data_IF_762545626261
#
_entry.id   IF_762545626261
#
_cell.length_a   1.000
_cell.length_b   1.000
_cell.length_c   1.000
_cell.angle_alpha   90.00
_cell.angle_beta   90.00
_cell.angle_gamma   90.00
#
_symmetry.space_group_name_H-M   'P 1'
#
loop_
_entity.id
_entity.type
_entity.pdbx_description
1 polymer ?
#
# COMPACT_ATOMS: atom_id res chain seq x y z
N UNK A 1 16.42 -7.47 -14.68
CA UNK A 1 15.30 -7.31 -13.61
C UNK A 1 15.51 -9.15 -12.87
N UNK A 2 16.67 -9.86 -13.19
CA UNK A 2 16.75 -10.88 -12.76
C UNK A 2 16.99 -10.67 -11.11
N UNK A 3 18.57 -10.11 -11.35
CA UNK A 3 19.43 -10.04 -10.56
C UNK A 3 18.76 -9.21 -9.55
N UNK A 4 18.03 -8.02 -9.31
CA UNK A 4 17.51 -7.18 -8.32
C UNK A 4 16.30 -8.19 -7.04
N UNK A 5 15.47 -9.02 -7.96
CA UNK A 5 14.44 -9.72 -7.41
C UNK A 5 15.22 -10.92 -6.40
N UNK A 6 16.79 -11.54 -6.84
CA UNK A 6 17.56 -11.98 -6.13
C UNK A 6 18.18 -11.70 -5.11
N UNK A 7 18.79 -10.30 -5.05
CA UNK A 7 18.85 -9.10 -3.64
C UNK A 7 17.96 -8.99 -3.20
N UNK A 8 16.66 -9.11 -3.96
CA UNK A 8 15.66 -8.32 -2.81
C UNK A 8 15.38 -9.76 -1.70
N UNK A 9 14.89 -11.31 -2.48
CA UNK A 9 14.95 -12.28 -2.29
C UNK A 9 16.13 -12.88 -0.38
N UNK A 10 17.25 -12.44 -0.89
CA UNK A 10 18.54 -12.35 -0.25
C UNK A 10 18.79 -11.73 1.01
N UNK A 11 17.85 -10.02 1.07
CA UNK A 11 17.54 -9.53 2.02
C UNK A 11 16.26 -9.43 2.78
N UNK A 12 15.30 -10.12 2.40
CA UNK A 12 14.10 -10.65 2.69
C UNK A 12 14.09 -11.77 4.04
N UNK A 13 14.83 -12.91 3.03
CA UNK A 13 15.85 -14.09 3.90
C UNK A 13 16.16 -13.83 5.26
N UNK A 14 17.41 -12.89 4.69
CA UNK A 14 18.10 -12.24 6.16
C UNK A 14 17.85 -11.62 7.22
N UNK A 15 16.53 -10.87 7.25
CA UNK A 15 15.09 -10.28 7.73
C UNK A 15 14.85 -11.48 8.24
N UNK A 16 13.88 -12.11 7.79
CA UNK A 16 13.78 -13.04 7.94
C UNK A 16 14.28 -14.37 9.72
N UNK A 17 15.59 -14.70 8.95
CA UNK A 17 16.69 -15.08 9.68
C UNK A 17 17.03 -14.33 11.04
N UNK A 18 16.88 -13.19 10.74
CA UNK A 18 17.10 -12.44 12.00
C UNK A 18 15.84 -12.42 13.30
N UNK A 19 14.65 -11.93 12.55
CA UNK A 19 13.79 -12.82 13.42
C UNK A 19 13.38 -14.22 13.98
N UNK A 20 14.33 -14.47 13.89
CA UNK A 20 13.83 -16.23 14.15
C UNK A 20 14.39 -16.52 15.72
N UNK A 21 15.25 -16.11 16.06
CA UNK A 21 15.59 -16.37 17.40
C UNK A 21 14.99 -16.11 18.56
N UNK A 22 14.55 -14.30 18.01
CA UNK A 22 13.76 -13.75 18.93
C UNK A 22 12.31 -13.74 19.01
N UNK A 23 11.91 -14.78 18.02
CA UNK A 23 10.34 -15.67 18.40
C UNK A 23 10.20 -15.96 19.18
N UNK A 24 11.25 -16.93 19.54
CA UNK A 24 11.08 -18.21 20.93
C UNK A 24 11.04 -17.39 22.52
N UNK A 25 11.98 -16.20 22.58
CA UNK A 25 11.81 -14.99 23.56
C UNK A 25 10.32 -14.65 23.29
N UNK A 26 9.70 -13.97 22.86
CA UNK A 26 8.76 -13.38 22.63
C UNK A 26 7.70 -14.49 22.74
N UNK A 27 7.57 -15.66 22.36
CA UNK A 27 6.83 -16.51 22.93
C UNK A 27 6.55 -16.91 24.24
N UNK A 28 8.10 -17.50 24.72
CA UNK A 28 8.19 -17.10 26.19
C UNK A 28 7.97 -16.18 27.30
N UNK A 29 7.93 -14.99 27.13
CA UNK A 29 7.11 -13.93 26.88
C UNK A 29 5.71 -13.98 27.30
N UNK A 30 5.08 -14.03 26.00
CA UNK A 30 3.74 -13.74 25.70
C UNK A 30 2.79 -15.12 26.86
N UNK A 31 4.05 -16.48 26.61
CA UNK A 31 3.27 -17.62 27.40
C UNK A 31 2.94 -16.99 28.97
N UNK A 32 4.29 -16.30 29.24
CA UNK A 32 4.31 -16.52 30.92
C UNK A 32 3.38 -15.52 31.47
N UNK A 33 3.26 -13.85 30.10
CA UNK A 33 2.34 -13.13 30.39
C UNK A 33 0.97 -13.38 30.41
N UNK A 34 0.29 -14.28 29.43
CA UNK A 34 -0.50 -15.13 29.35
C UNK A 34 -0.67 -16.03 30.88
N UNK A 35 -0.30 -17.05 31.21
CA UNK A 35 -0.15 -17.41 32.62
C UNK A 35 -0.06 -16.61 33.68
N UNK A 36 0.41 -15.61 33.51
CA UNK A 36 0.06 -14.73 34.99
C UNK A 36 -1.50 -13.72 34.68
N UNK A 37 -1.71 -13.44 33.66
CA UNK A 37 -3.11 -13.50 33.58
C UNK A 37 -3.82 -14.67 33.98
N UNK A 38 -4.31 -15.25 33.41
CA UNK A 38 -4.72 -16.81 33.61
C UNK A 38 -4.56 -16.87 35.24
N UNK A 39 -3.48 -16.74 35.88
CA UNK A 39 -3.32 -17.04 37.42
C UNK A 39 -4.17 -16.31 37.71
N UNK A 40 -4.30 -14.67 37.69
CA UNK A 40 -5.09 -13.79 37.95
C UNK A 40 -6.73 -13.91 37.75
N UNK A 41 -6.63 -14.44 36.56
CA UNK A 41 -8.34 -15.04 36.81
C UNK A 41 -8.89 -16.03 37.89
N UNK A 42 -7.98 -16.95 37.99
CA UNK A 42 -8.13 -18.20 38.83
C UNK A 42 -7.81 -17.76 39.65
N UNK A 43 -7.59 -16.82 40.36
CA UNK A 43 -7.29 -16.45 41.96
C UNK A 43 -8.07 -15.25 42.57
N UNK A 44 -9.17 -14.48 41.30
CA UNK A 44 -10.18 -14.07 41.35
C UNK A 44 -11.59 -14.14 41.99
N UNK A 45 -11.46 -15.98 42.22
CA UNK A 45 -13.10 -16.52 42.61
C UNK A 45 -13.55 -16.77 43.97
N UNK A 46 -12.24 -16.66 45.07
CA UNK A 46 -12.48 -16.96 46.43
C UNK A 46 -11.57 -16.75 47.56
N UNK A 47 -10.90 -15.90 47.44
CA UNK A 47 -9.89 -15.67 48.77
C UNK A 47 -10.78 -14.59 49.74
N UNK A 48 -11.31 -14.64 51.09
CA UNK A 48 -11.88 -14.24 51.92
C UNK A 48 -11.02 -12.43 51.91
N UNK A 49 -11.98 -11.44 51.72
CA UNK A 49 -11.51 -10.07 52.64
C UNK A 49 -10.74 -9.83 53.47
N UNK A 50 -9.67 -10.36 53.96
CA UNK A 50 -9.11 -10.47 54.90
C UNK A 50 -7.51 -9.39 54.55
N UNK A 51 -7.57 -8.77 53.44
CA UNK A 51 -6.63 -7.64 53.37
C UNK A 51 -7.35 -6.24 52.21
N UNK A 52 -7.80 -5.93 53.32
CA UNK A 52 -8.46 -4.90 52.40
C UNK A 52 -7.35 -3.35 52.23
N UNK A 53 -6.36 -3.02 52.64
CA UNK A 53 -5.21 -2.60 51.97
C UNK A 53 -4.94 -2.85 50.16
N UNK A 54 -4.75 -4.16 49.67
CA UNK A 54 -3.87 -4.62 49.17
C UNK A 54 -5.14 -4.75 47.54
N UNK A 55 -6.38 -5.05 47.78
CA UNK A 55 -7.24 -5.09 46.94
C UNK A 55 -7.41 -3.56 46.52
N UNK A 56 -7.30 -2.20 46.90
CA UNK A 56 -7.56 -1.00 46.15
C UNK A 56 -6.06 -1.00 45.46
N UNK A 57 -4.87 -1.17 45.64
CA UNK A 57 -3.58 -1.34 44.63
C UNK A 57 -3.86 -2.42 43.91
N UNK A 58 -4.46 -3.77 43.51
CA UNK A 58 -4.73 -4.47 43.08
C UNK A 58 -5.62 -3.46 41.52
N UNK A 59 -7.02 -3.16 42.18
CA UNK A 59 -7.75 -2.23 41.39
C UNK A 59 -6.92 -0.84 40.54
N UNK A 60 -6.14 -0.57 41.34
CA UNK A 60 -5.26 1.06 40.80
C UNK A 60 -4.25 0.40 39.83
N UNK A 61 -3.90 -0.63 40.41
CA UNK A 61 -2.19 -1.29 39.35
C UNK A 61 -3.59 -2.02 37.88
N UNK A 62 -4.64 -2.44 37.72
CA UNK A 62 -5.62 -3.15 36.61
C UNK A 62 -5.91 -1.83 35.98
N UNK A 63 -6.56 -0.71 36.74
CA UNK A 63 -7.27 0.63 35.96
C UNK A 63 -6.15 1.03 34.96
N UNK A 64 -4.80 1.38 36.12
CA UNK A 64 -3.56 2.15 35.09
C UNK A 64 -2.79 0.92 33.72
N UNK A 65 -3.48 -0.62 34.08
CA UNK A 65 -3.09 -1.06 33.04
C UNK A 65 -4.40 -0.94 31.51
N UNK A 66 -5.36 -1.17 31.86
CA UNK A 66 -6.60 -0.75 31.23
C UNK A 66 -6.55 0.54 30.61
N UNK A 67 -6.15 1.46 31.43
CA UNK A 67 -5.76 2.84 30.78
C UNK A 67 -4.82 3.01 29.71
N UNK A 68 -3.83 2.23 29.94
CA UNK A 68 -2.34 2.58 29.29
C UNK A 68 -3.02 1.78 27.98
N UNK A 69 -3.23 0.68 28.00
CA UNK A 69 -3.93 -0.17 26.61
C UNK A 69 -4.52 0.61 25.69
N UNK A 70 -5.83 1.13 26.46
CA UNK A 70 -6.80 1.99 25.86
C UNK A 70 -6.66 3.40 25.10
N UNK A 71 -5.07 3.79 25.83
CA UNK A 71 -4.44 5.30 25.55
C UNK A 71 -3.92 5.04 24.61
N UNK A 72 -3.14 3.77 24.06
CA UNK A 72 -1.92 3.33 23.27
C UNK A 72 -3.14 2.87 21.66
N UNK A 73 -4.20 2.69 22.14
CA UNK A 73 -5.71 1.93 21.09
C UNK A 73 -5.91 3.47 20.42
N UNK A 74 -6.08 4.11 21.47
CA UNK A 74 -6.60 5.69 20.72
C UNK A 74 -5.90 6.19 19.91
N UNK A 75 -3.93 6.12 19.99
CA UNK A 75 -3.59 6.29 19.65
C UNK A 75 -3.34 6.00 18.48
N UNK A 76 -3.58 5.33 17.82
CA UNK A 76 -3.59 3.74 16.66
C UNK A 76 -4.19 4.32 15.83
N UNK A 77 -5.72 4.51 16.45
CA UNK A 77 -6.78 4.65 15.97
C UNK A 77 -6.69 6.65 15.23
N UNK A 78 -6.08 7.62 15.95
CA UNK A 78 -5.86 9.00 15.77
C UNK A 78 -4.62 8.88 14.58
N UNK A 79 -3.55 7.62 14.88
CA UNK A 79 -2.73 7.89 13.44
C UNK A 79 -2.89 7.05 12.40
N UNK A 80 -4.20 6.26 12.59
CA UNK A 80 -4.85 5.73 11.06
C UNK A 80 -6.02 6.89 10.89
N UNK A 81 -6.13 8.28 11.26
CA UNK A 81 -7.05 8.49 10.93
C UNK A 81 -6.18 9.93 10.01
N UNK A 82 -5.16 10.12 10.46
CA UNK A 82 -3.48 10.84 10.03
C UNK A 82 -3.66 10.23 8.50
N UNK A 83 -2.88 8.88 8.76
CA UNK A 83 -2.78 8.16 7.53
C UNK A 83 -3.69 8.11 6.45
N UNK A 84 -5.32 8.10 6.73
CA UNK A 84 -6.25 8.10 6.27
C UNK A 84 -6.33 9.34 4.98
N UNK A 85 -6.42 10.50 5.62
CA UNK A 85 -5.85 11.68 5.08
C UNK A 85 -5.44 11.80 3.88
N UNK A 86 -3.50 11.00 4.14
CA UNK A 86 -3.31 10.99 3.17
C UNK A 86 -3.16 10.06 1.63
N UNK A 87 -4.31 9.34 2.57
CA UNK A 87 -4.28 7.73 1.69
C UNK A 87 -5.57 8.41 0.62
N UNK A 88 -6.27 10.18 0.89
CA UNK A 88 -7.62 10.17 0.18
C UNK A 88 -6.44 11.09 -0.70
N UNK A 89 -5.90 12.02 0.05
CA UNK A 89 -4.97 12.82 -0.96
C UNK A 89 -4.34 12.22 -2.06
N UNK A 90 -3.85 11.28 -1.93
CA UNK A 90 -2.91 10.46 -2.92
C UNK A 90 -3.91 10.03 -3.82
N UNK A 91 -4.39 9.35 -3.53
CA UNK A 91 -5.96 8.96 -4.42
C UNK A 91 -6.41 9.94 -5.28
N UNK A 92 -6.33 10.54 -4.72
CA UNK A 92 -6.76 12.08 -5.54
C UNK A 92 -6.29 12.64 -6.64
N UNK A 93 -4.84 12.20 -6.52
CA UNK A 93 -3.79 13.05 -7.47
C UNK A 93 -3.59 12.52 -8.83
N UNK A 94 -4.34 13.61 -9.64
CA UNK A 94 -4.06 13.88 -11.03
C UNK A 94 -3.46 14.39 -11.86
N UNK A 95 -2.10 14.67 -11.57
CA UNK A 95 -0.89 15.60 -11.79
C UNK A 95 0.10 14.58 -12.58
N UNK A 96 -0.15 13.32 -12.41
CA UNK A 96 0.79 12.12 -13.41
C UNK A 96 1.74 12.66 -14.32
N UNK A 97 0.92 13.85 -15.19
CA UNK A 97 1.58 13.59 -16.84
C UNK A 97 2.48 15.36 -16.59
N UNK A 98 1.79 15.91 -15.39
CA UNK A 98 2.40 17.64 -15.40
C UNK A 98 3.17 17.51 -14.59
N UNK A 99 3.82 16.21 -13.75
CA UNK A 99 4.80 16.84 -12.76
C UNK A 99 6.42 17.14 -13.33
N UNK A 100 7.03 17.84 -12.83
CA UNK A 100 8.58 18.08 -13.61
C UNK A 100 8.89 17.07 -13.64
N UNK A 101 9.85 16.24 -13.11
CA UNK A 101 10.36 14.93 -13.53
C UNK A 101 9.78 14.27 -14.41
N UNK A 102 8.78 13.85 -14.78
CA UNK A 102 7.93 13.51 -15.58
C UNK A 102 8.55 14.16 -17.11
N UNK A 103 7.79 15.43 -16.95
CA UNK A 103 7.92 16.24 -18.31
C UNK A 103 9.62 16.34 -18.91
N UNK A 104 10.25 16.30 -17.53
CA UNK A 104 11.89 16.16 -17.94
C UNK A 104 12.26 14.73 -18.60
N UNK A 105 11.88 13.92 -17.48
CA UNK A 105 12.35 12.66 -17.68
C UNK A 105 11.68 12.06 -19.29
N UNK A 106 10.81 12.43 -19.59
CA UNK A 106 10.03 12.11 -21.02
C UNK A 106 10.50 12.64 -22.35
N UNK A 107 11.20 14.27 -22.10
CA UNK A 107 11.41 15.00 -23.13
C UNK A 107 13.18 14.22 -23.32
N UNK A 108 13.69 13.48 -22.49
CA UNK A 108 15.23 13.29 -22.41
C UNK A 108 14.96 11.90 -23.04
N UNK A 109 14.21 10.96 -22.56
CA UNK A 109 13.94 9.62 -23.47
C UNK A 109 13.13 9.84 -25.03
N UNK A 110 12.06 10.85 -24.76
CA UNK A 110 12.07 10.85 -26.27
C UNK A 110 13.06 11.22 -27.09
N UNK A 111 13.37 12.43 -26.91
CA UNK A 111 15.04 12.46 -27.84
C UNK A 111 15.84 11.73 -27.94
N UNK A 112 16.70 10.67 -27.35
CA UNK A 112 16.65 9.74 -27.48
C UNK A 112 16.08 8.73 -27.89
N UNK A 113 15.08 8.32 -27.89
CA UNK A 113 14.16 7.62 -28.81
C UNK A 113 14.36 8.13 -30.24
N UNK A 114 14.04 9.66 -30.69
CA UNK A 114 13.97 9.93 -31.92
C UNK A 114 15.78 9.69 -32.56
N UNK A 115 16.69 9.58 -31.90
CA UNK A 115 17.94 8.80 -32.27
C UNK A 115 17.76 7.67 -32.63
N UNK A 116 16.86 6.60 -32.02
CA UNK A 116 16.97 5.34 -32.38
C UNK A 116 16.28 4.45 -33.39
N UNK A 117 14.94 5.89 -34.11
CA UNK A 117 15.05 5.41 -35.23
C UNK A 117 15.86 5.13 -36.81
N UNK A 118 17.30 5.90 -36.32
CA UNK A 118 18.11 5.60 -37.40
C UNK A 118 18.35 4.47 -37.77
N UNK A 119 18.95 4.12 -36.27
CA UNK A 119 19.65 2.65 -35.83
C UNK A 119 18.18 1.29 -36.04
N UNK A 120 17.16 2.21 -35.95
CA UNK A 120 15.91 1.24 -36.79
C UNK A 120 15.95 0.94 -38.01
N UNK A 121 15.67 2.24 -38.95
CA UNK A 121 16.12 1.90 -40.08
C UNK A 121 16.90 1.47 -40.94
N UNK A 122 18.48 1.43 -40.58
CA UNK A 122 19.52 0.97 -40.46
C UNK A 122 19.14 -0.55 -40.46
N UNK A 123 18.99 -0.88 -39.06
CA UNK A 123 18.59 -2.99 -39.14
C UNK A 123 17.46 -3.18 -39.76
N UNK A 124 16.34 -2.60 -40.40
CA UNK A 124 15.21 -3.01 -41.53
C UNK A 124 15.94 -2.88 -42.93
N UNK A 125 16.90 -1.70 -43.28
CA UNK A 125 17.61 -1.87 -44.20
C UNK A 125 18.78 -2.85 -44.57
N UNK A 126 19.76 -3.96 -43.32
CA UNK A 126 20.20 -4.49 -43.73
C UNK A 126 19.52 -6.29 -43.69
N UNK A 127 18.42 -6.26 -42.81
CA UNK A 127 17.29 -7.43 -43.07
C UNK A 127 16.91 -7.40 -44.30
N UNK A 128 16.47 -6.56 -44.97
CA UNK A 128 15.42 -6.31 -46.12
C UNK A 128 16.94 -6.98 -47.31
N UNK A 129 18.14 -6.46 -47.20
CA UNK A 129 19.30 -6.40 -47.81
C UNK A 129 19.85 -8.44 -47.66
N UNK A 130 19.69 -8.74 -46.60
CA UNK A 130 19.93 -10.14 -46.06
C UNK A 130 18.47 -11.39 -46.89
N UNK A 131 17.71 -10.49 -47.34
CA UNK A 131 16.57 -11.46 -47.69
C UNK A 131 15.54 -11.91 -46.70
N UNK A 132 15.61 -11.58 -45.21
CA UNK A 132 15.17 -11.64 -43.89
C UNK A 132 13.54 -11.20 -44.36
N UNK A 133 12.76 -12.24 -44.42
CA UNK A 133 10.89 -11.94 -44.78
C UNK A 133 10.72 -11.40 -43.23
N UNK A 134 10.73 -11.50 -41.79
CA UNK A 134 10.33 -10.66 -41.19
C UNK A 134 10.48 -9.20 -41.05
N UNK A 135 11.58 -9.07 -42.25
CA UNK A 135 12.33 -7.58 -42.15
C UNK A 135 11.98 -6.89 -43.37
N UNK A 136 10.68 -7.19 -43.96
CA UNK A 136 10.30 -6.30 -45.48
C UNK A 136 9.53 -5.03 -44.86
N UNK A 137 10.61 -3.90 -45.37
CA UNK A 137 10.60 -2.70 -45.51
C UNK A 137 9.18 -2.20 -46.06
N UNK A 138 8.62 -2.89 -46.29
CA UNK A 138 7.38 -2.07 -46.82
C UNK A 138 6.21 -2.56 -46.01
N UNK A 139 6.45 -3.31 -44.97
CA UNK A 139 5.59 -3.34 -43.35
C UNK A 139 6.40 -2.63 -42.82
N UNK A 140 7.55 -2.56 -42.56
CA UNK A 140 8.14 -1.99 -41.25
C UNK A 140 8.77 -0.76 -41.17
N UNK A 141 8.87 -0.25 -42.91
CA UNK A 141 8.55 1.22 -43.09
C UNK A 141 7.34 2.11 -42.63
N UNK A 142 6.09 2.01 -42.50
CA UNK A 142 4.86 2.17 -42.22
C UNK A 142 4.92 2.29 -40.85
N UNK A 143 5.84 0.97 -40.41
CA UNK A 143 5.01 1.01 -38.41
C UNK A 143 6.02 2.28 -38.17
N UNK A 144 7.82 2.04 -38.91
CA UNK A 144 8.08 2.77 -37.77
C UNK A 144 7.61 4.55 -37.78
N UNK A 145 7.13 4.65 -39.15
CA UNK A 145 6.33 5.99 -39.38
C UNK A 145 5.42 6.28 -38.75
N UNK A 146 4.47 5.03 -38.33
CA UNK A 146 3.67 5.25 -37.10
C UNK A 146 4.08 5.81 -36.08
N UNK A 147 5.44 5.11 -35.46
CA UNK A 147 5.74 4.71 -34.17
C UNK A 147 6.36 6.38 -34.15
N UNK A 148 7.16 6.67 -35.05
CA UNK A 148 7.52 7.97 -35.24
C UNK A 148 6.63 9.45 -34.84
N UNK A 149 5.53 9.16 -35.35
CA UNK A 149 4.66 10.12 -34.65
C UNK A 149 4.14 10.07 -33.51
N UNK A 150 3.70 8.84 -32.91
CA UNK A 150 2.95 8.34 -32.25
C UNK A 150 3.99 8.73 -30.73
N UNK A 151 5.24 8.19 -31.01
CA UNK A 151 6.61 8.79 -29.91
C UNK A 151 6.49 10.08 -29.59
N UNK A 152 5.61 11.13 -30.09
CA UNK A 152 6.06 12.24 -29.32
C UNK A 152 4.38 12.90 -28.99
N UNK A 153 3.57 11.71 -28.84
CA UNK A 153 2.41 12.09 -27.94
C UNK A 153 2.20 10.82 -27.24
N UNK A 154 3.17 10.08 -27.27
CA UNK A 154 3.30 9.26 -26.27
C UNK A 154 2.42 9.44 -24.63
N UNK A 155 3.11 11.13 -24.02
CA UNK A 155 3.01 11.20 -22.84
C UNK A 155 1.44 11.47 -22.95
N UNK A 156 0.75 11.56 -23.51
CA UNK A 156 -0.68 12.74 -23.66
C UNK A 156 -1.15 11.15 -23.74
N UNK A 157 -1.26 10.05 -24.74
CA UNK A 157 -2.15 9.12 -24.88
C UNK A 157 -1.96 8.37 -23.76
N UNK A 158 -1.14 8.33 -22.82
CA UNK A 158 -0.83 7.43 -21.22
C UNK A 158 -1.58 8.40 -20.37
N UNK A 159 -1.67 9.75 -20.51
CA UNK A 159 -2.10 10.74 -19.41
C UNK A 159 -3.73 10.72 -19.73
N UNK A 160 -4.20 10.59 -20.88
CA UNK A 160 -5.55 10.32 -21.42
C UNK A 160 -6.30 8.94 -20.50
N UNK A 161 -5.10 7.70 -20.88
CA UNK A 161 -5.85 6.81 -20.40
C UNK A 161 -5.74 6.34 -18.44
N UNK A 162 -4.73 7.49 -18.29
CA UNK A 162 -4.82 7.51 -16.30
C UNK A 162 -6.09 7.87 -15.97
N UNK A 163 -6.29 9.02 -16.84
CA UNK A 163 -7.54 10.31 -16.60
C UNK A 163 -8.60 9.21 -16.39
N UNK A 164 -8.74 8.44 -17.80
CA UNK A 164 -10.21 7.60 -17.86
C UNK A 164 -9.98 6.48 -16.69
N UNK A 165 -8.93 6.23 -16.05
CA UNK A 165 -8.83 4.95 -14.50
C UNK A 165 -9.58 6.03 -13.91
N UNK A 166 -9.04 6.78 -13.55
CA UNK A 166 -8.74 7.99 -12.09
C UNK A 166 -10.45 8.68 -12.03
N UNK A 167 -11.07 8.62 -13.52
CA UNK A 167 -12.29 8.99 -12.76
C UNK A 167 -13.03 8.15 -12.35
N UNK A 168 -12.44 6.83 -12.54
CA UNK A 168 -13.60 5.36 -12.06
C UNK A 168 -13.65 5.48 -10.49
N UNK A 169 -11.96 5.79 -10.92
CA UNK A 169 -11.31 5.61 -9.37
C UNK A 169 -12.02 6.43 -8.05
N UNK A 170 -12.40 8.05 -8.37
CA UNK A 170 -12.67 9.08 -7.74
C UNK A 170 -13.93 8.64 -7.48
N UNK A 171 -14.91 8.10 -8.25
CA UNK A 171 -16.33 7.89 -8.64
C UNK A 171 -16.43 6.84 -7.13
N UNK A 172 -15.64 5.77 -6.75
CA UNK A 172 -15.77 4.78 -6.48
C UNK A 172 -15.29 5.42 -5.23
N UNK A 173 -14.13 6.39 -4.82
CA UNK A 173 -13.54 6.37 -3.72
C UNK A 173 -15.11 7.37 -2.96
N UNK A 174 -15.56 8.73 -3.80
CA UNK A 174 -16.47 9.22 -3.37
C UNK A 174 -17.75 8.42 -3.00
N UNK A 175 -18.04 7.71 -3.51
CA UNK A 175 -18.86 6.77 -2.63
C UNK A 175 -18.82 6.44 -2.15
N UNK A 176 -17.71 5.68 -1.38
CA UNK A 176 -17.08 5.26 -0.18
C UNK A 176 -17.02 6.34 0.81
N UNK A 177 -16.60 6.99 0.43
CA UNK A 177 -16.65 8.22 2.09
C UNK A 177 -18.06 8.83 1.72
N UNK A 178 -18.78 9.03 1.48
CA UNK A 178 -20.35 9.21 1.68
C UNK A 178 -20.73 8.43 2.58
N UNK A 179 -20.57 6.87 2.34
CA UNK A 179 -21.30 6.04 3.43
C UNK A 179 -20.17 5.89 4.19
N UNK A 180 -19.10 6.18 4.14
CA UNK A 180 -17.92 6.43 5.55
C UNK A 180 -18.01 6.96 6.62
N UNK A 181 -18.43 8.41 5.94
CA UNK A 181 -18.47 9.64 7.45
C UNK A 181 -18.93 9.79 8.09
N UNK A 182 -19.94 9.02 8.44
CA UNK A 182 -21.15 9.10 9.60
C UNK A 182 -20.97 7.08 10.29
N UNK A 183 -20.91 6.47 9.20
CA UNK A 183 -21.65 4.85 9.85
C UNK A 183 -20.01 3.96 10.39
N UNK A 184 -19.03 4.33 9.59
CA UNK A 184 -17.86 3.58 10.04
C UNK A 184 -17.19 4.48 11.43
N UNK A 185 -17.02 5.46 11.67
CA UNK A 185 -17.08 6.11 13.35
C UNK A 185 -18.12 5.24 14.08
N UNK A 186 -18.92 5.17 14.07
CA UNK A 186 -20.20 4.93 14.45
C UNK A 186 -19.98 3.32 14.43
N UNK A 187 -20.26 2.37 13.93
CA UNK A 187 -20.00 1.04 13.62
C UNK A 187 -18.47 0.66 14.10
N UNK A 188 -17.65 0.81 14.71
CA UNK A 188 -16.35 0.51 14.94
C UNK A 188 -16.24 1.36 16.37
N UNK A 189 -17.38 2.57 16.78
CA UNK A 189 -17.43 2.78 18.24
C UNK A 189 -15.99 3.47 18.60
N UNK A 190 -15.91 3.90 17.73
CA UNK A 190 -14.43 4.60 17.45
C UNK A 190 -14.32 6.12 18.79
N UNK A 191 -15.99 6.66 18.96
CA UNK A 191 -16.27 7.62 20.07
C UNK A 191 -15.77 7.05 21.36
N UNK A 192 -16.36 5.80 21.48
CA UNK A 192 -16.17 5.12 22.61
C UNK A 192 -14.71 4.87 23.07
N UNK A 193 -14.38 4.32 22.04
CA UNK A 193 -12.78 4.13 22.12
C UNK A 193 -11.89 5.16 22.68
N UNK A 194 -12.03 6.25 21.71
CA UNK A 194 -11.57 8.01 22.16
C UNK A 194 -11.66 8.71 23.13
N UNK A 195 -13.34 8.13 23.91
CA UNK A 195 -14.16 8.92 25.10
C UNK A 195 -13.64 7.50 26.21
N UNK A 196 -13.08 6.61 26.03
CA UNK A 196 -13.06 5.85 27.08
C UNK A 196 -12.09 6.40 27.92
N UNK A 197 -12.90 6.72 29.64
CA UNK A 197 -12.22 6.95 30.75
C UNK A 197 -13.00 5.78 31.39
N UNK A 198 -11.75 4.69 32.41
CA UNK A 198 -12.22 3.25 33.32
C UNK A 198 -13.66 3.64 33.68
N UNK A 199 -13.76 5.36 34.54
CA UNK A 199 -15.04 5.47 35.00
C UNK A 199 -15.99 5.78 34.41
N UNK A 200 -16.39 5.79 33.31
CA UNK A 200 -17.33 6.14 32.41
C UNK A 200 -17.74 4.36 31.25
N UNK A 201 -16.69 3.44 30.99
CA UNK A 201 -16.71 2.48 30.54
C UNK A 201 -17.41 1.54 31.52
N UNK A 202 -17.39 1.89 32.35
CA UNK A 202 -17.63 0.83 33.04
C UNK A 202 -19.75 1.01 33.43
N UNK A 203 -20.49 1.75 33.33
CA UNK A 203 -21.36 2.18 33.33
C UNK A 203 -22.36 2.08 31.87
N UNK A 204 -21.65 2.84 31.05
CA UNK A 204 -21.84 3.05 30.03
C UNK A 204 -22.16 1.59 28.81
N UNK A 205 -21.25 0.48 29.13
CA UNK A 205 -21.51 -1.08 28.11
C UNK A 205 -21.58 -1.62 28.97
N UNK A 206 -22.20 -2.04 30.24
CA UNK A 206 -23.02 -3.52 30.79
C UNK A 206 -21.67 -4.17 30.73
N UNK A 207 -20.05 -3.79 31.09
CA UNK A 207 -19.46 -5.19 31.44
C UNK A 207 -19.25 -4.68 33.00
N UNK A 208 -19.94 -5.65 33.80
CA UNK A 208 -20.10 -6.07 34.77
C UNK A 208 -18.85 -6.93 35.39
N UNK A 209 -17.94 -7.08 34.45
CA UNK A 209 -16.52 -8.00 35.54
C UNK A 209 -15.38 -7.39 34.84
N UNK A 210 -14.21 -7.20 35.60
CA UNK A 210 -12.83 -6.66 35.55
C UNK A 210 -12.41 -7.43 34.26
N UNK A 211 -12.60 -9.02 34.11
CA UNK A 211 -11.89 -9.84 32.96
C UNK A 211 -12.72 -9.50 31.38
N UNK A 212 -14.01 -8.71 31.66
CA UNK A 212 -14.79 -8.42 30.51
C UNK A 212 -14.19 -7.03 29.80
N UNK A 213 -13.87 -5.95 30.79
CA UNK A 213 -12.79 -4.64 30.34
C UNK A 213 -11.66 -4.85 29.97
N UNK A 214 -10.70 -5.79 30.30
CA UNK A 214 -9.54 -6.55 30.12
C UNK A 214 -9.76 -6.55 28.55
N UNK A 215 -10.61 -7.88 28.56
CA UNK A 215 -10.77 -8.39 27.07
C UNK A 215 -11.16 -7.26 26.21
N UNK A 216 -12.12 -6.68 26.32
CA UNK A 216 -11.93 -4.91 25.54
C UNK A 216 -11.72 -4.41 25.42
N UNK A 217 -10.16 -3.55 26.29
CA UNK A 217 -9.14 -3.32 25.93
C UNK A 217 -8.13 -3.78 25.11
N UNK A 218 -7.83 -5.13 25.10
CA UNK A 218 -7.13 -5.97 24.34
C UNK A 218 -7.68 -6.50 22.64
N UNK A 219 -9.32 -6.41 22.90
CA UNK A 219 -10.03 -6.20 21.74
C UNK A 219 -9.83 -4.76 21.06
N UNK A 220 -9.72 -3.80 21.31
CA UNK A 220 -9.71 -2.27 20.85
C UNK A 220 -8.29 -2.23 20.41
N UNK A 221 -7.26 -2.80 21.16
CA UNK A 221 -6.07 -2.47 20.73
C UNK A 221 -5.82 -3.45 19.60
N UNK A 222 -5.52 -4.44 19.44
CA UNK A 222 -5.82 -5.62 18.33
C UNK A 222 -6.19 -4.75 17.12
N UNK A 223 -7.62 -4.71 17.26
CA UNK A 223 -8.48 -4.05 15.71
C UNK A 223 -7.79 -2.62 15.91
N UNK A 224 -7.39 -1.44 16.44
CA UNK A 224 -6.59 -0.52 16.20
C UNK A 224 -5.23 -0.88 15.22
N UNK A 225 -4.42 -1.65 16.00
CA UNK A 225 -3.57 -1.80 15.24
C UNK A 225 -3.50 -2.75 13.67
N UNK A 226 -4.77 -3.67 13.47
CA UNK A 226 -5.09 -4.20 12.18
C UNK A 226 -5.16 -2.90 11.35
N UNK A 227 -6.29 -1.91 12.00
CA UNK A 227 -6.84 -0.58 11.12
C UNK A 227 -5.25 -0.01 10.73
N UNK A 228 -4.79 0.35 11.17
CA UNK A 228 -3.17 1.05 11.27
C UNK A 228 -2.51 0.36 10.65
N UNK A 229 -2.14 -0.64 10.45
CA UNK A 229 -1.32 -1.31 9.17
C UNK A 229 -1.96 -1.79 7.99
N UNK A 230 -3.16 -2.23 7.86
CA UNK A 230 -4.06 -2.02 6.41
C UNK A 230 -3.71 -0.18 6.07
N UNK A 231 -3.90 0.70 6.50
CA UNK A 231 -3.87 1.40 5.98
C UNK A 231 -2.59 2.13 5.17
N UNK A 232 -1.33 1.98 6.63
CA UNK A 232 -0.04 2.32 6.12
C UNK A 232 0.14 0.97 4.32
N UNK A 233 -0.59 -0.06 4.54
CA UNK A 233 -0.48 -0.54 3.52
C UNK A 233 -0.91 -0.13 2.08
N UNK A 234 -2.10 0.04 2.41
CA UNK A 234 -2.87 1.17 1.56
C UNK A 234 -2.13 2.44 0.67
N UNK A 235 -1.09 3.46 1.77
CA UNK A 235 -0.69 4.24 1.60
C UNK A 235 0.56 3.92 1.00
N UNK A 236 1.30 2.71 0.98
CA UNK A 236 2.65 2.21 0.61
C UNK A 236 2.05 1.76 -1.02
N UNK A 237 1.31 0.91 -1.27
CA UNK A 237 0.47 0.50 -2.25
C UNK A 237 0.12 1.75 -3.33
N UNK A 238 -0.44 2.61 -2.93
CA UNK A 238 -0.30 3.75 -3.86
C UNK A 238 0.41 4.64 -4.23
N UNK A 239 1.58 5.02 -3.40
CA UNK A 239 2.50 5.65 -3.57
C UNK A 239 3.62 4.60 -4.41
N UNK A 240 3.54 3.20 -4.19
CA UNK A 240 4.28 2.77 -5.38
C UNK A 240 3.77 2.82 -6.69
N UNK A 241 2.47 2.98 -6.37
CA UNK A 241 1.64 3.19 -8.00
C UNK A 241 1.76 3.81 -8.80
N UNK A 242 2.00 5.16 -8.20
CA UNK A 242 2.12 6.88 -8.21
C UNK A 242 3.91 6.60 -9.41
N UNK A 243 4.99 6.40 -8.52
CA UNK A 243 6.20 5.93 -8.76
C UNK A 243 6.07 5.26 -9.73
N UNK A 244 5.44 3.92 -9.94
CA UNK A 244 5.51 3.23 -11.22
C UNK A 244 5.34 3.66 -12.02
N UNK A 245 3.97 4.76 -12.56
CA UNK A 245 3.34 4.99 -13.20
C UNK A 245 3.83 6.63 -14.37
N UNK A 246 4.87 7.28 -13.09
CA UNK A 246 5.59 8.06 -13.74
C UNK A 246 6.80 7.33 -14.41
N UNK A 247 7.35 6.67 -13.79
CA UNK A 247 8.23 5.74 -14.41
C UNK A 247 7.67 5.26 -16.09
N UNK A 248 6.64 4.28 -16.10
CA UNK A 248 6.23 4.16 -16.98
C UNK A 248 5.79 5.10 -18.06
N UNK A 249 5.65 6.39 -17.65
CA UNK A 249 5.09 7.56 -18.44
C UNK A 249 6.12 8.40 -19.26
N UNK A 250 7.57 8.33 -18.45
CA UNK A 250 9.11 8.19 -19.26
C UNK A 250 9.44 7.60 -20.15
N UNK A 251 9.52 6.07 -19.82
CA UNK A 251 9.47 5.25 -20.63
C UNK A 251 8.94 4.93 -22.14
N UNK A 252 7.27 5.18 -21.90
CA UNK A 252 6.25 5.49 -23.02
C UNK A 252 6.98 5.61 -24.18
N UNK A 253 8.01 6.11 -24.83
CA UNK A 253 8.29 6.63 -25.96
C UNK A 253 9.12 5.23 -26.79
N UNK A 254 9.75 4.48 -25.60
CA UNK A 254 10.72 3.11 -25.99
C UNK A 254 9.42 2.68 -26.34
N UNK A 255 8.65 2.47 -25.72
CA UNK A 255 7.20 0.86 -25.92
C UNK A 255 6.93 1.31 -27.28
N UNK A 256 6.79 2.43 -27.48
CA UNK A 256 6.38 2.57 -29.48
C UNK A 256 6.88 2.15 -30.15
N UNK A 257 8.25 2.89 -29.84
CA UNK A 257 9.71 2.23 -30.77
C UNK A 257 9.90 0.40 -30.70
N UNK A 258 9.83 0.04 -29.99
CA UNK A 258 9.96 -1.42 -29.43
C UNK A 258 8.98 -2.01 -30.46
N UNK A 259 7.64 -2.06 -30.09
CA UNK A 259 6.86 -2.57 -31.23
C UNK A 259 6.77 -2.50 -32.72
N UNK A 260 8.13 -1.74 -33.19
CA UNK A 260 8.08 -1.91 -34.54
C UNK A 260 8.83 -3.07 -34.97
N UNK A 261 9.98 -3.60 -34.28
CA UNK A 261 10.47 -4.59 -34.57
C UNK A 261 10.41 -6.11 -34.16
N UNK A 262 10.05 -7.42 -34.56
CA UNK A 262 9.31 -8.14 -34.24
C UNK A 262 10.18 -8.64 -33.31
N UNK A 263 11.34 -8.21 -33.01
CA UNK A 263 12.04 -8.96 -31.85
C UNK A 263 11.67 -8.17 -30.77
N UNK A 264 11.87 -7.31 -30.50
CA UNK A 264 11.14 -6.45 -29.75
C UNK A 264 9.60 -6.15 -28.84
N UNK A 265 8.83 -7.09 -29.84
CA UNK A 265 7.39 -7.23 -29.43
C UNK A 265 7.37 -7.42 -28.07
N UNK A 266 8.04 -8.66 -27.88
CA UNK A 266 7.70 -9.06 -26.45
C UNK A 266 8.06 -8.08 -25.07
N UNK A 267 8.87 -6.73 -25.50
CA UNK A 267 9.53 -5.91 -24.14
C UNK A 267 8.25 -4.66 -24.43
N UNK A 268 7.97 -4.47 -25.36
CA UNK A 268 6.77 -3.71 -25.66
C UNK A 268 5.43 -4.27 -24.99
N UNK A 269 4.92 -5.82 -25.25
CA UNK A 269 3.78 -5.91 -24.66
C UNK A 269 3.87 -6.40 -23.30
N UNK A 270 5.25 -6.69 -22.54
CA UNK A 270 5.85 -6.27 -21.24
C UNK A 270 5.30 -5.14 -20.66
N UNK A 271 5.78 -4.31 -21.69
CA UNK A 271 5.38 -2.57 -20.50
C UNK A 271 3.97 -2.20 -20.74
N UNK A 272 2.61 -2.78 -21.82
CA UNK A 272 1.86 -2.52 -21.78
C UNK A 272 0.83 -3.62 -20.78
N UNK A 273 1.54 -4.23 -20.43
CA UNK A 273 0.48 -4.98 -19.13
C UNK A 273 1.12 -4.74 -17.77
N UNK A 274 2.28 -4.13 -17.99
CA UNK A 274 2.54 -3.30 -16.12
C UNK A 274 1.97 -2.04 -16.82
N UNK A 275 2.15 -0.86 -17.77
CA UNK A 275 1.04 -0.06 -17.87
C UNK A 275 -0.37 -0.09 -17.48
N UNK A 276 -0.79 -1.26 -17.94
CA UNK A 276 -2.18 -1.76 -17.75
C UNK A 276 -2.80 -1.72 -16.75
N UNK A 277 -1.81 -2.80 -16.07
CA UNK A 277 -1.55 -3.61 -14.81
C UNK A 277 -2.21 -2.32 -13.47
N UNK A 278 -1.09 -1.08 -13.51
CA UNK A 278 -1.12 0.09 -12.85
C UNK A 278 -1.81 1.40 -13.08
N UNK A 279 -2.66 1.13 -14.08
CA UNK A 279 -3.63 2.05 -14.78
C UNK A 279 -5.73 1.63 -14.24
N UNK A 280 -5.08 0.40 -13.57
CA UNK A 280 -6.61 -0.47 -13.30
C UNK A 280 -6.70 -0.72 -11.93
N UNK A 281 -5.35 -0.42 -11.56
CA UNK A 281 -5.27 -1.41 -9.86
C UNK A 281 -5.22 0.10 -8.94
N UNK A 282 -5.73 1.33 -9.35
CA UNK A 282 -6.66 2.56 -8.62
C UNK A 282 -7.96 2.17 -8.85
#
# INVERSE_FOLDING_TARGET
MLVILDKLNFYLYKFWSFLKPRRKLGLVSFVILASLVVAVWFSGTNVAHAFWPLDNIAKGIFDLIVNLIMALAGWFIKLTFFILKYVIEIAGYNGFIDSQAVIVGWVMVRDVTNMFFVVVLLLIAFGTILGLEQYEWKKLLVKLLMAAVIVNFSRIICGVLIDIAQVVMITFVNGVAATAEGNLVNMFGVNNILGFSADNALEAQGFSSNGAIFLAAVASITFASIMMVTMLTFLFLLMARMVTLWILIVLSPFAFVLNVLPQTLKYAGQWWTEFGGNVVAG
#
